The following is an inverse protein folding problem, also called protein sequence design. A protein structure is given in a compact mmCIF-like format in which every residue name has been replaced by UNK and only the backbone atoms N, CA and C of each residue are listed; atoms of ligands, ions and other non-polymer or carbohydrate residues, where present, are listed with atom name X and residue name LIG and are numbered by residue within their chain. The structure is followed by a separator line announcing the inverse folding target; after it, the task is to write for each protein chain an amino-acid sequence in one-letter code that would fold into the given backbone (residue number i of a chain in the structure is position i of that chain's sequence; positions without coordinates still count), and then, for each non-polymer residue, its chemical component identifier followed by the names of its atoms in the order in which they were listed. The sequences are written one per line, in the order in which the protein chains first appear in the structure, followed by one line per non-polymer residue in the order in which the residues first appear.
data_IF_536952958269
#
_entry.id   IF_536952958269
#
_cell.length_a   1.000
_cell.length_b   1.000
_cell.length_c   1.000
_cell.angle_alpha   90.00
_cell.angle_beta   90.00
_cell.angle_gamma   90.00
#
_symmetry.space_group_name_H-M   'P 1'
#
loop_
_entity.id
_entity.type
_entity.pdbx_description
1 polymer ?
2 water ?
#
# COMPACT_ATOMS: atom_id res chain seq x y z
N UNK A 12 -16.56 11.52 25.42
CA UNK A 12 -16.94 10.33 24.59
C UNK A 12 -17.93 10.69 23.48
N UNK A 13 -17.58 10.35 22.24
CA UNK A 13 -18.40 10.72 21.07
C UNK A 13 -18.88 9.58 20.17
N UNK A 14 -19.94 9.84 19.40
CA UNK A 14 -20.45 8.86 18.44
C UNK A 14 -20.04 9.41 17.09
N UNK A 15 -19.28 8.62 16.31
CA UNK A 15 -18.77 9.07 15.02
C UNK A 15 -19.29 8.24 13.86
N UNK A 16 -19.71 8.96 12.83
CA UNK A 16 -20.25 8.39 11.60
C UNK A 16 -19.19 8.58 10.48
N UNK A 17 -18.71 7.46 9.94
CA UNK A 17 -17.71 7.46 8.88
C UNK A 17 -18.34 7.14 7.54
N UNK A 18 -18.34 8.13 6.65
CA UNK A 18 -18.90 7.93 5.34
C UNK A 18 -17.74 7.50 4.48
N UNK A 19 -17.75 6.20 4.14
CA UNK A 19 -16.67 5.62 3.36
C UNK A 19 -15.75 4.80 4.29
N UNK A 20 -16.31 4.33 5.40
CA UNK A 20 -15.60 3.54 6.39
C UNK A 20 -15.00 2.25 5.83
N UNK A 21 -15.38 1.89 4.60
CA UNK A 21 -14.90 0.66 4.03
C UNK A 21 -13.54 0.77 3.36
N UNK A 22 -13.04 2.00 3.22
CA UNK A 22 -11.72 2.24 2.65
C UNK A 22 -10.55 1.89 3.61
N UNK A 23 -9.37 1.66 3.03
CA UNK A 23 -8.26 1.30 3.88
C UNK A 23 -7.93 2.47 4.85
N UNK A 24 -7.88 3.70 4.31
CA UNK A 24 -7.61 4.88 5.13
C UNK A 24 -8.61 5.09 6.27
N UNK A 25 -9.86 5.22 5.88
CA UNK A 25 -10.92 5.42 6.80
C UNK A 25 -11.07 4.32 7.82
N UNK A 26 -10.94 3.05 7.43
CA UNK A 26 -11.14 2.01 8.45
C UNK A 26 -10.09 2.12 9.55
N UNK A 27 -8.89 2.57 9.19
CA UNK A 27 -7.83 2.70 10.18
C UNK A 27 -8.21 3.72 11.25
N UNK A 28 -8.66 4.88 10.77
CA UNK A 28 -9.08 5.95 11.66
C UNK A 28 -10.30 5.47 12.46
N UNK A 29 -11.22 4.73 11.84
CA UNK A 29 -12.36 4.26 12.57
C UNK A 29 -11.92 3.28 13.66
N UNK A 30 -11.02 2.36 13.32
CA UNK A 30 -10.53 1.35 14.28
C UNK A 30 -9.83 2.06 15.48
N UNK A 31 -9.01 3.06 15.19
CA UNK A 31 -8.36 3.83 16.24
C UNK A 31 -9.42 4.39 17.22
N UNK A 32 -10.44 5.06 16.67
CA UNK A 32 -11.51 5.64 17.49
C UNK A 32 -12.26 4.55 18.23
N UNK A 33 -12.46 3.44 17.55
CA UNK A 33 -13.10 2.28 18.14
C UNK A 33 -12.24 1.78 19.32
N UNK A 34 -10.93 1.74 19.11
CA UNK A 34 -10.00 1.30 20.15
C UNK A 34 -9.98 2.29 21.30
N UNK A 35 -10.39 3.54 21.04
CA UNK A 35 -10.39 4.53 22.10
C UNK A 35 -11.73 4.57 22.78
N UNK A 36 -12.57 3.57 22.55
CA UNK A 36 -13.84 3.57 23.24
C UNK A 36 -14.94 4.50 22.73
N UNK A 37 -14.82 5.01 21.53
CA UNK A 37 -15.89 5.83 20.99
C UNK A 37 -16.96 4.99 20.31
N UNK A 38 -18.18 5.52 20.22
CA UNK A 38 -19.26 4.82 19.55
C UNK A 38 -19.02 5.07 18.06
N UNK A 39 -18.65 4.02 17.34
CA UNK A 39 -18.30 4.15 15.95
C UNK A 39 -19.15 3.34 15.01
N UNK A 40 -19.50 3.92 13.86
CA UNK A 40 -20.23 3.17 12.85
C UNK A 40 -20.01 3.90 11.55
N UNK A 41 -20.47 3.33 10.46
CA UNK A 41 -20.22 4.02 9.22
C UNK A 41 -20.89 3.36 8.05
N UNK A 42 -20.53 3.85 6.88
CA UNK A 42 -21.17 3.33 5.70
C UNK A 42 -20.17 3.34 4.56
N UNK A 43 -20.52 2.60 3.53
CA UNK A 43 -19.63 2.52 2.40
C UNK A 43 -20.44 2.21 1.18
N UNK A 44 -19.90 2.59 0.04
CA UNK A 44 -20.54 2.41 -1.25
C UNK A 44 -20.70 0.95 -1.64
N UNK A 45 -19.70 0.13 -1.34
CA UNK A 45 -19.71 -1.29 -1.67
C UNK A 45 -19.15 -2.04 -0.48
N UNK A 46 -19.31 -3.35 -0.47
CA UNK A 46 -18.78 -4.12 0.62
C UNK A 46 -17.23 -4.29 0.37
N UNK A 47 -16.40 -4.34 1.41
CA UNK A 47 -14.92 -4.50 1.25
C UNK A 47 -14.37 -5.46 2.30
N UNK A 48 -13.09 -5.83 2.24
CA UNK A 48 -12.64 -6.74 3.31
C UNK A 48 -12.63 -5.97 4.61
N UNK A 49 -12.40 -4.65 4.53
CA UNK A 49 -12.47 -3.84 5.74
C UNK A 49 -13.91 -3.83 6.32
N UNK A 50 -14.94 -3.61 5.49
CA UNK A 50 -16.32 -3.59 6.03
C UNK A 50 -16.56 -4.95 6.66
N UNK A 51 -16.12 -6.00 6.02
CA UNK A 51 -16.31 -7.32 6.61
C UNK A 51 -15.58 -7.37 7.95
N UNK A 52 -14.32 -6.94 7.93
CA UNK A 52 -13.52 -7.00 9.14
C UNK A 52 -14.11 -6.17 10.26
N UNK A 53 -14.46 -4.90 9.94
CA UNK A 53 -15.00 -4.04 10.97
C UNK A 53 -16.29 -4.54 11.54
N UNK A 54 -17.09 -5.27 10.73
CA UNK A 54 -18.35 -5.79 11.25
C UNK A 54 -18.08 -6.89 12.24
N UNK A 55 -17.06 -7.70 11.93
CA UNK A 55 -16.70 -8.81 12.79
C UNK A 55 -16.29 -8.26 14.15
N UNK A 56 -15.83 -7.01 14.19
CA UNK A 56 -15.44 -6.42 15.49
C UNK A 56 -16.67 -5.94 16.24
N UNK A 57 -17.78 -5.84 15.52
CA UNK A 57 -19.02 -5.38 16.11
C UNK A 57 -19.31 -3.93 15.78
N UNK A 58 -18.76 -3.45 14.68
CA UNK A 58 -19.00 -2.09 14.25
C UNK A 58 -20.07 -2.11 13.19
N UNK A 59 -21.14 -1.33 13.38
CA UNK A 59 -22.23 -1.29 12.41
C UNK A 59 -21.72 -0.58 11.16
N UNK A 60 -21.80 -1.28 10.03
CA UNK A 60 -21.36 -0.78 8.76
C UNK A 60 -22.51 -0.97 7.80
N UNK A 61 -22.94 0.14 7.19
CA UNK A 61 -24.07 0.11 6.27
C UNK A 61 -23.68 0.34 4.83
N UNK A 62 -24.11 -0.59 3.99
CA UNK A 62 -23.82 -0.49 2.57
C UNK A 62 -25.14 -0.70 1.86
N UNK A 63 -25.48 0.17 0.90
CA UNK A 63 -24.69 1.31 0.45
C UNK A 63 -25.06 2.57 1.21
N UNK A 64 -24.66 3.73 0.66
CA UNK A 64 -24.95 5.00 1.29
C UNK A 64 -26.44 5.30 1.19
N UNK A 65 -27.00 5.76 2.30
CA UNK A 65 -28.40 6.11 2.42
C UNK A 65 -28.55 6.95 3.66
N UNK A 66 -29.36 8.00 3.62
CA UNK A 66 -29.60 8.80 4.83
C UNK A 66 -30.29 7.90 5.87
N UNK A 67 -30.71 6.73 5.44
CA UNK A 67 -31.27 5.75 6.36
C UNK A 67 -30.17 5.39 7.42
N UNK A 68 -28.90 5.44 7.00
CA UNK A 68 -27.78 5.07 7.87
C UNK A 68 -27.40 6.20 8.79
N UNK A 69 -28.38 6.76 9.48
CA UNK A 69 -28.11 7.86 10.37
C UNK A 69 -28.49 7.45 11.79
N UNK A 70 -27.56 7.64 12.73
CA UNK A 70 -27.84 7.27 14.11
C UNK A 70 -27.44 8.35 15.09
N UNK A 71 -27.75 9.57 14.68
CA UNK A 71 -27.53 10.80 15.43
C UNK A 71 -26.14 10.85 16.01
N UNK A 72 -25.13 10.90 15.13
CA UNK A 72 -23.73 10.97 15.52
C UNK A 72 -23.41 12.38 15.97
N UNK A 73 -22.35 12.52 16.73
CA UNK A 73 -21.91 13.81 17.21
C UNK A 73 -20.95 14.31 16.18
N UNK A 74 -20.51 13.37 15.37
CA UNK A 74 -19.51 13.76 14.40
C UNK A 74 -19.60 12.91 13.15
N UNK A 75 -19.35 13.54 12.02
CA UNK A 75 -19.39 12.83 10.76
C UNK A 75 -18.06 13.05 10.07
N UNK A 76 -17.43 11.95 9.64
CA UNK A 76 -16.16 12.06 8.92
C UNK A 76 -16.34 11.50 7.52
N UNK A 77 -15.77 12.20 6.53
CA UNK A 77 -15.89 11.77 5.15
C UNK A 77 -14.57 11.80 4.37
N UNK A 78 -14.47 10.94 3.38
CA UNK A 78 -13.28 10.89 2.54
C UNK A 78 -13.42 11.86 1.38
N UNK A 79 -12.31 12.24 0.77
CA UNK A 79 -12.39 13.18 -0.35
C UNK A 79 -13.36 12.73 -1.44
N UNK A 80 -13.64 11.44 -1.53
CA UNK A 80 -14.54 10.94 -2.56
C UNK A 80 -16.03 11.17 -2.27
N UNK A 81 -16.39 11.36 -1.01
CA UNK A 81 -17.79 11.56 -0.67
C UNK A 81 -18.31 12.85 -1.28
N UNK A 82 -19.28 12.74 -2.17
CA UNK A 82 -19.77 13.95 -2.81
C UNK A 82 -20.85 14.63 -1.99
N UNK A 83 -21.04 15.94 -2.23
CA UNK A 83 -22.02 16.75 -1.49
C UNK A 83 -23.46 16.30 -1.63
N UNK A 84 -23.75 15.50 -2.65
CA UNK A 84 -25.10 15.00 -2.80
C UNK A 84 -25.23 13.62 -2.12
N UNK A 85 -24.21 13.23 -1.38
CA UNK A 85 -24.33 11.97 -0.68
C UNK A 85 -25.47 12.17 0.32
N UNK A 86 -26.48 11.30 0.28
CA UNK A 86 -27.57 11.50 1.24
C UNK A 86 -27.14 11.65 2.71
N UNK A 87 -26.08 10.97 3.10
CA UNK A 87 -25.63 11.03 4.48
C UNK A 87 -25.05 12.39 4.78
N UNK A 88 -24.38 12.94 3.81
CA UNK A 88 -23.81 14.23 4.04
C UNK A 88 -24.93 15.27 4.05
N UNK A 89 -25.94 15.07 3.20
CA UNK A 89 -27.05 16.02 3.18
C UNK A 89 -27.77 16.01 4.52
N UNK A 90 -28.08 14.81 5.03
CA UNK A 90 -28.74 14.72 6.32
C UNK A 90 -27.86 15.41 7.36
N UNK A 91 -26.60 15.01 7.43
CA UNK A 91 -25.68 15.61 8.39
C UNK A 91 -25.68 17.13 8.29
N UNK A 92 -25.64 17.67 7.08
CA UNK A 92 -25.62 19.12 7.03
C UNK A 92 -26.94 19.72 7.48
N UNK A 93 -28.04 19.10 7.13
CA UNK A 93 -29.29 19.66 7.53
C UNK A 93 -29.46 19.49 9.03
N UNK A 94 -28.96 18.38 9.55
CA UNK A 94 -29.05 18.14 10.99
C UNK A 94 -28.00 18.98 11.74
N UNK A 95 -27.21 19.75 10.99
CA UNK A 95 -26.18 20.62 11.57
C UNK A 95 -25.05 19.89 12.33
N UNK A 96 -24.84 18.63 11.99
CA UNK A 96 -23.79 17.85 12.60
C UNK A 96 -22.45 18.21 11.93
N UNK A 97 -21.46 18.54 12.74
CA UNK A 97 -20.13 18.88 12.21
C UNK A 97 -19.59 17.74 11.34
N UNK A 98 -19.03 18.12 10.21
CA UNK A 98 -18.52 17.16 9.25
C UNK A 98 -17.05 17.44 9.05
N UNK A 99 -16.26 16.38 9.10
CA UNK A 99 -14.84 16.55 8.90
C UNK A 99 -14.29 15.63 7.85
N UNK A 100 -13.19 16.07 7.26
CA UNK A 100 -12.48 15.31 6.22
C UNK A 100 -11.42 14.41 6.83
N UNK A 101 -11.33 13.19 6.32
CA UNK A 101 -10.39 12.17 6.77
C UNK A 101 -9.01 12.68 7.19
N UNK A 102 -8.26 13.25 6.23
CA UNK A 102 -6.89 13.70 6.51
C UNK A 102 -6.83 14.69 7.60
N UNK A 103 -7.67 15.72 7.46
CA UNK A 103 -7.75 16.78 8.43
C UNK A 103 -8.07 16.22 9.81
N UNK A 104 -9.00 15.27 9.91
CA UNK A 104 -9.37 14.69 11.19
C UNK A 104 -8.20 13.87 11.74
N UNK A 105 -7.52 13.18 10.83
CA UNK A 105 -6.37 12.39 11.20
C UNK A 105 -5.31 13.33 11.82
N UNK A 106 -5.05 14.46 11.16
CA UNK A 106 -4.08 15.36 11.72
C UNK A 106 -4.50 15.79 13.10
N UNK A 107 -5.76 16.08 13.26
CA UNK A 107 -6.22 16.49 14.57
C UNK A 107 -6.03 15.31 15.50
N UNK A 108 -6.26 14.11 14.98
CA UNK A 108 -6.13 12.94 15.82
C UNK A 108 -4.70 12.78 16.32
N UNK A 109 -3.74 13.10 15.47
CA UNK A 109 -2.36 13.02 15.90
C UNK A 109 -2.12 14.12 16.90
N UNK A 110 -2.63 15.33 16.65
CA UNK A 110 -2.42 16.40 17.61
C UNK A 110 -2.86 15.93 18.99
N UNK A 111 -3.98 15.21 19.06
CA UNK A 111 -4.40 14.72 20.35
C UNK A 111 -3.40 13.66 20.87
N UNK A 112 -2.93 12.78 20.00
CA UNK A 112 -1.98 11.75 20.42
C UNK A 112 -0.75 12.32 21.13
N UNK A 113 -0.26 13.47 20.68
CA UNK A 113 0.92 14.11 21.26
C UNK A 113 1.99 13.02 21.45
N UNK A 114 2.38 12.39 20.34
CA UNK A 114 3.34 11.30 20.39
C UNK A 114 4.48 11.52 19.40
N UNK A 115 5.49 10.66 19.46
CA UNK A 115 6.61 10.78 18.54
C UNK A 115 6.07 10.21 17.23
N UNK A 116 6.24 10.94 16.15
CA UNK A 116 5.70 10.50 14.87
C UNK A 116 6.62 10.04 13.75
N UNK A 117 6.34 8.85 13.22
CA UNK A 117 7.09 8.33 12.09
C UNK A 117 6.11 8.39 10.91
N UNK A 118 6.38 9.27 9.96
CA UNK A 118 5.57 9.40 8.78
C UNK A 118 6.31 8.95 7.52
N UNK A 119 5.55 8.33 6.63
CA UNK A 119 6.12 7.90 5.37
C UNK A 119 5.21 8.45 4.29
N UNK A 120 5.80 9.02 3.26
CA UNK A 120 4.99 9.54 2.17
C UNK A 120 5.77 9.27 0.90
N UNK A 121 5.15 9.51 -0.25
CA UNK A 121 5.83 9.28 -1.49
C UNK A 121 4.88 8.78 -2.57
N UNK A 122 5.36 8.72 -3.80
CA UNK A 122 4.52 8.27 -4.87
C UNK A 122 4.43 6.77 -4.81
N UNK A 123 5.58 6.12 -4.75
CA UNK A 123 5.63 4.66 -4.73
C UNK A 123 6.43 4.13 -3.56
N UNK A 124 5.98 3.02 -2.98
CA UNK A 124 6.70 2.35 -1.91
C UNK A 124 6.28 2.71 -0.50
N UNK A 125 5.44 3.71 -0.45
CA UNK A 125 4.93 4.27 0.79
C UNK A 125 4.34 3.29 1.79
N UNK A 126 3.44 2.43 1.32
CA UNK A 126 2.77 1.51 2.24
C UNK A 126 3.69 0.43 2.75
N UNK A 127 4.52 -0.13 1.87
CA UNK A 127 5.44 -1.18 2.30
C UNK A 127 6.47 -0.58 3.27
N UNK A 128 6.98 0.60 2.92
CA UNK A 128 7.97 1.29 3.76
C UNK A 128 7.37 1.55 5.12
N UNK A 129 6.13 2.03 5.13
CA UNK A 129 5.46 2.26 6.40
C UNK A 129 5.30 0.97 7.19
N UNK A 130 5.00 -0.12 6.49
CA UNK A 130 4.79 -1.39 7.17
C UNK A 130 6.13 -1.85 7.76
N UNK A 131 7.20 -1.61 7.01
CA UNK A 131 8.54 -1.95 7.48
C UNK A 131 8.86 -1.18 8.78
N UNK A 132 8.64 0.16 8.77
CA UNK A 132 8.88 1.00 9.93
C UNK A 132 8.10 0.47 11.11
N UNK A 133 6.80 0.26 10.90
CA UNK A 133 5.95 -0.28 11.95
C UNK A 133 6.47 -1.63 12.43
N UNK A 134 6.81 -2.50 11.48
CA UNK A 134 7.31 -3.82 11.83
C UNK A 134 8.60 -3.73 12.71
N UNK A 135 9.56 -2.88 12.32
CA UNK A 135 10.79 -2.65 13.08
C UNK A 135 10.42 -2.18 14.51
N UNK A 136 9.67 -1.09 14.60
CA UNK A 136 9.26 -0.59 15.90
C UNK A 136 8.59 -1.67 16.73
N UNK A 137 7.79 -2.53 16.12
CA UNK A 137 7.16 -3.57 16.93
C UNK A 137 8.20 -4.59 17.40
N UNK A 138 9.16 -4.91 16.52
CA UNK A 138 10.18 -5.90 16.84
C UNK A 138 11.02 -5.41 17.95
N UNK A 139 11.26 -4.11 17.93
CA UNK A 139 12.07 -3.47 18.96
C UNK A 139 11.25 -3.25 20.18
N UNK A 140 10.09 -3.90 20.21
CA UNK A 140 9.14 -3.76 21.32
C UNK A 140 8.89 -2.30 21.69
N UNK A 141 8.71 -1.43 20.69
CA UNK A 141 8.45 -0.03 20.98
C UNK A 141 6.93 0.20 21.05
N UNK A 142 6.17 -0.88 20.85
CA UNK A 142 4.70 -0.86 20.90
C UNK A 142 4.05 0.40 20.25
N UNK A 143 4.28 0.59 18.95
CA UNK A 143 3.75 1.72 18.20
C UNK A 143 2.26 1.65 17.85
N UNK A 144 1.66 2.81 17.64
CA UNK A 144 0.30 2.88 17.16
C UNK A 144 0.60 2.95 15.67
N UNK A 145 -0.05 2.07 14.90
CA UNK A 145 0.14 2.02 13.46
C UNK A 145 -1.12 2.31 12.62
N UNK A 146 -0.95 3.11 11.58
CA UNK A 146 -2.00 3.46 10.65
C UNK A 146 -1.41 3.08 9.31
N UNK A 147 -1.84 1.94 8.78
CA UNK A 147 -1.31 1.47 7.52
C UNK A 147 -2.30 1.62 6.39
N UNK A 148 -1.80 1.91 5.20
CA UNK A 148 -2.64 2.01 4.01
C UNK A 148 -2.67 0.66 3.31
N UNK A 149 -2.64 -0.42 4.08
CA UNK A 149 -2.64 -1.73 3.46
C UNK A 149 -2.79 -2.72 4.59
N UNK A 150 -2.81 -4.01 4.28
CA UNK A 150 -2.97 -4.97 5.35
C UNK A 150 -1.67 -5.72 5.66
N UNK A 151 -1.29 -5.73 6.93
CA UNK A 151 -0.12 -6.47 7.36
C UNK A 151 -0.60 -7.36 8.47
N UNK A 152 -0.48 -8.66 8.26
CA UNK A 152 -0.97 -9.62 9.25
C UNK A 152 -0.48 -9.51 10.67
N UNK A 153 0.73 -9.01 10.84
CA UNK A 153 1.32 -8.87 12.16
C UNK A 153 0.59 -7.76 12.94
N UNK A 154 -0.14 -6.89 12.24
CA UNK A 154 -0.92 -5.83 12.91
C UNK A 154 -2.22 -6.38 13.47
N UNK A 155 -2.50 -6.08 14.73
CA UNK A 155 -3.72 -6.58 15.38
C UNK A 155 -5.02 -6.42 14.54
N UNK A 156 -5.15 -5.33 13.81
CA UNK A 156 -6.33 -5.11 13.00
C UNK A 156 -5.99 -4.93 11.53
N UNK A 157 -4.83 -5.41 11.11
CA UNK A 157 -4.51 -5.34 9.70
C UNK A 157 -3.88 -4.12 9.11
N UNK A 158 -4.56 -2.98 9.26
CA UNK A 158 -4.08 -1.71 8.73
C UNK A 158 -4.02 -0.75 9.89
N UNK A 159 -4.22 -1.30 11.07
CA UNK A 159 -4.20 -0.50 12.28
C UNK A 159 -3.81 -1.35 13.47
N UNK A 160 -3.18 -0.71 14.45
CA UNK A 160 -2.79 -1.35 15.70
C UNK A 160 -2.63 -0.23 16.70
N UNK A 161 -3.14 -0.44 17.91
CA UNK A 161 -3.02 0.56 18.95
C UNK A 161 -1.85 0.19 19.84
N UNK A 162 -1.02 1.17 20.16
CA UNK A 162 0.11 0.92 21.05
C UNK A 162 0.36 2.20 21.83
N UNK A 163 1.19 2.17 22.87
CA UNK A 163 1.45 3.40 23.63
C UNK A 163 2.78 4.03 23.21
N UNK A 164 3.53 3.34 22.34
CA UNK A 164 4.80 3.86 21.85
C UNK A 164 4.57 4.98 20.87
N UNK A 165 5.47 5.17 19.90
CA UNK A 165 5.24 6.27 18.95
C UNK A 165 4.15 5.84 17.96
N UNK A 166 3.78 6.75 17.07
CA UNK A 166 2.79 6.43 16.08
C UNK A 166 3.45 6.48 14.69
N UNK A 167 3.16 5.44 13.91
CA UNK A 167 3.68 5.29 12.55
C UNK A 167 2.51 5.42 11.57
N UNK A 168 2.68 6.24 10.54
CA UNK A 168 1.61 6.38 9.56
C UNK A 168 2.08 6.77 8.18
N UNK A 169 1.16 6.59 7.25
CA UNK A 169 1.34 6.84 5.84
C UNK A 169 0.73 8.21 5.52
N UNK A 170 1.39 9.05 4.76
CA UNK A 170 0.80 10.32 4.38
C UNK A 170 0.62 10.26 2.88
N UNK A 171 -0.59 10.51 2.41
CA UNK A 171 -0.80 10.47 0.97
C UNK A 171 -0.47 11.82 0.34
N UNK A 172 0.54 11.85 -0.49
CA UNK A 172 0.90 13.10 -1.11
C UNK A 172 -0.04 13.48 -2.22
N UNK A 173 -1.24 12.91 -2.21
CA UNK A 173 -2.20 13.25 -3.24
C UNK A 173 -2.92 14.47 -2.77
N UNK A 174 -3.12 14.54 -1.46
CA UNK A 174 -3.80 15.68 -0.90
C UNK A 174 -2.75 16.66 -0.44
N UNK A 175 -2.76 17.85 -1.02
CA UNK A 175 -1.83 18.93 -0.68
C UNK A 175 -1.70 19.14 0.85
N UNK A 176 -2.81 18.93 1.56
CA UNK A 176 -2.85 19.09 3.02
C UNK A 176 -1.85 18.20 3.76
N UNK A 177 -1.19 17.27 3.06
CA UNK A 177 -0.26 16.40 3.76
C UNK A 177 0.86 17.27 4.27
N UNK A 178 1.13 18.33 3.53
CA UNK A 178 2.17 19.33 3.86
C UNK A 178 1.93 20.07 5.18
N UNK A 179 0.75 19.87 5.76
CA UNK A 179 0.37 20.49 7.01
C UNK A 179 0.76 19.64 8.21
N UNK A 180 1.25 18.44 7.94
CA UNK A 180 1.69 17.56 9.01
C UNK A 180 3.12 17.97 9.38
N UNK A 181 3.53 17.63 10.59
CA UNK A 181 4.89 17.94 10.96
C UNK A 181 5.39 16.83 11.89
N UNK A 182 5.66 15.65 11.30
CA UNK A 182 6.15 14.50 12.07
C UNK A 182 7.58 14.76 12.52
N UNK A 183 8.06 13.90 13.40
CA UNK A 183 9.43 13.98 13.92
C UNK A 183 10.34 13.55 12.77
N UNK A 184 9.98 12.40 12.19
CA UNK A 184 10.72 11.79 11.11
C UNK A 184 9.79 11.54 9.94
N UNK A 185 10.31 11.79 8.75
CA UNK A 185 9.57 11.60 7.55
C UNK A 185 10.44 10.92 6.48
N UNK A 186 9.96 9.80 5.95
CA UNK A 186 10.65 9.16 4.83
C UNK A 186 9.82 9.59 3.60
N UNK A 187 10.51 10.06 2.57
CA UNK A 187 9.82 10.44 1.34
C UNK A 187 10.42 9.44 0.37
N UNK A 188 9.65 8.42 -0.02
CA UNK A 188 10.15 7.35 -0.93
C UNK A 188 10.59 7.89 -2.26
N UNK A 189 9.77 8.80 -2.80
CA UNK A 189 10.03 9.46 -4.09
C UNK A 189 8.83 10.36 -4.28
N UNK A 190 8.89 11.20 -5.28
CA UNK A 190 7.81 12.16 -5.53
C UNK A 190 7.83 12.43 -7.03
N UNK A 191 7.05 11.65 -7.77
CA UNK A 191 7.00 11.78 -9.20
C UNK A 191 5.96 12.87 -9.53
N UNK A 192 5.05 13.15 -8.60
CA UNK A 192 4.05 14.17 -8.87
C UNK A 192 3.31 13.86 -10.15
N UNK A 193 2.62 12.73 -10.12
CA UNK A 193 1.88 12.26 -11.26
C UNK A 193 0.40 12.55 -11.06
N UNK A 194 0.06 13.09 -9.89
CA UNK A 194 -1.33 13.44 -9.61
C UNK A 194 -1.44 14.81 -9.00
N UNK A 195 -1.25 15.83 -9.85
CA UNK A 195 -1.32 17.23 -9.43
C UNK A 195 -2.73 17.81 -9.34
N UNK A 196 -3.74 16.98 -9.59
CA UNK A 196 -5.14 17.40 -9.55
C UNK A 196 -5.51 18.23 -8.34
N UNK A 197 -4.93 17.89 -7.19
CA UNK A 197 -5.24 18.60 -5.95
C UNK A 197 -4.27 19.76 -5.69
N UNK A 198 -3.32 19.95 -6.59
CA UNK A 198 -2.36 21.06 -6.49
C UNK A 198 -2.62 22.03 -7.65
N UNK A 199 -3.90 22.17 -8.01
CA UNK A 199 -4.27 23.02 -9.11
C UNK A 199 -3.34 22.72 -10.27
N UNK A 200 -3.06 21.45 -10.48
CA UNK A 200 -2.16 21.01 -11.54
C UNK A 200 -0.90 21.84 -11.60
N UNK A 201 -0.37 22.17 -10.42
CA UNK A 201 0.85 22.96 -10.32
C UNK A 201 2.02 22.22 -9.67
N UNK A 202 2.97 21.76 -10.47
CA UNK A 202 4.13 21.05 -9.90
C UNK A 202 4.81 21.94 -8.86
N UNK A 203 4.61 23.24 -8.98
CA UNK A 203 5.22 24.19 -8.04
C UNK A 203 4.57 24.08 -6.68
N UNK A 204 3.25 24.00 -6.65
CA UNK A 204 2.56 23.85 -5.38
C UNK A 204 2.99 22.51 -4.79
N UNK A 205 3.09 21.50 -5.65
CA UNK A 205 3.50 20.16 -5.24
C UNK A 205 4.88 20.23 -4.57
N UNK A 206 5.85 20.80 -5.26
CA UNK A 206 7.18 20.93 -4.69
C UNK A 206 7.06 21.64 -3.34
N UNK A 207 6.33 22.75 -3.33
CA UNK A 207 6.17 23.53 -2.11
C UNK A 207 5.63 22.73 -0.98
N UNK A 208 4.69 21.84 -1.29
CA UNK A 208 4.10 20.97 -0.28
C UNK A 208 5.21 20.15 0.39
N UNK A 209 6.13 19.59 -0.39
CA UNK A 209 7.21 18.82 0.21
C UNK A 209 8.17 19.69 0.98
N UNK A 210 8.52 20.82 0.38
CA UNK A 210 9.39 21.80 1.00
C UNK A 210 8.92 22.08 2.44
N UNK A 211 7.65 22.43 2.51
CA UNK A 211 6.95 22.73 3.74
C UNK A 211 6.92 21.62 4.78
N UNK A 212 6.58 20.39 4.40
CA UNK A 212 6.56 19.36 5.43
C UNK A 212 8.00 19.08 5.86
N UNK A 213 8.94 19.14 4.92
CA UNK A 213 10.34 18.94 5.27
C UNK A 213 10.72 19.93 6.36
N UNK A 214 10.46 21.22 6.13
CA UNK A 214 10.78 22.25 7.12
C UNK A 214 10.26 21.90 8.51
N UNK A 215 9.05 21.36 8.61
CA UNK A 215 8.54 21.04 9.93
C UNK A 215 8.81 19.65 10.48
N UNK A 216 9.79 18.98 9.90
CA UNK A 216 10.14 17.65 10.35
C UNK A 216 11.57 17.66 10.88
N UNK A 217 11.82 16.98 12.00
CA UNK A 217 13.18 16.92 12.54
C UNK A 217 14.16 16.19 11.64
N UNK A 218 13.77 15.05 11.09
CA UNK A 218 14.66 14.31 10.22
C UNK A 218 13.90 13.83 8.98
N UNK A 219 14.42 14.17 7.81
CA UNK A 219 13.79 13.78 6.58
C UNK A 219 14.68 12.78 5.86
N UNK A 220 14.13 11.62 5.50
CA UNK A 220 14.92 10.64 4.75
C UNK A 220 14.41 10.79 3.33
N UNK A 221 15.36 10.80 2.41
CA UNK A 221 14.97 11.03 1.07
C UNK A 221 15.72 10.17 0.06
N UNK A 222 15.07 9.98 -1.09
CA UNK A 222 15.61 9.19 -2.20
C UNK A 222 16.59 10.05 -2.99
N UNK A 223 17.87 9.71 -2.87
CA UNK A 223 18.94 10.44 -3.50
C UNK A 223 18.77 10.60 -5.00
N UNK A 224 17.96 9.73 -5.60
CA UNK A 224 17.78 9.83 -7.03
C UNK A 224 16.46 10.44 -7.44
N UNK A 225 15.68 10.90 -6.47
CA UNK A 225 14.38 11.54 -6.76
C UNK A 225 14.63 12.97 -7.17
N UNK A 226 14.51 13.27 -8.46
CA UNK A 226 14.76 14.63 -8.94
C UNK A 226 14.13 15.71 -8.08
N UNK A 227 12.83 15.60 -7.89
CA UNK A 227 12.04 16.56 -7.12
C UNK A 227 12.30 16.70 -5.65
N UNK A 228 12.73 15.64 -5.01
CA UNK A 228 12.78 15.71 -3.57
C UNK A 228 14.07 15.34 -2.84
N UNK A 229 15.10 14.95 -3.59
CA UNK A 229 16.34 14.51 -2.98
C UNK A 229 17.05 15.49 -2.06
N UNK A 230 17.09 16.74 -2.47
CA UNK A 230 17.75 17.77 -1.71
C UNK A 230 17.11 18.00 -0.32
N UNK A 231 15.86 17.61 -0.15
CA UNK A 231 15.22 17.82 1.13
C UNK A 231 15.69 16.88 2.22
N UNK A 232 16.36 15.81 1.83
CA UNK A 232 16.75 14.85 2.86
C UNK A 232 17.93 15.21 3.73
N UNK A 233 17.80 14.92 5.01
CA UNK A 233 18.89 15.12 5.92
C UNK A 233 19.83 13.95 5.63
N UNK A 234 19.27 12.82 5.23
CA UNK A 234 20.03 11.64 4.79
C UNK A 234 19.31 11.05 3.58
N UNK A 235 20.08 10.40 2.72
CA UNK A 235 19.53 9.79 1.51
C UNK A 235 19.92 8.33 1.29
N UNK A 236 19.19 7.70 0.39
CA UNK A 236 19.40 6.30 0.01
C UNK A 236 19.17 6.30 -1.50
N UNK A 237 19.90 5.44 -2.17
CA UNK A 237 19.83 5.34 -3.59
C UNK A 237 20.60 4.10 -3.96
N UNK A 238 20.77 3.90 -5.25
CA UNK A 238 21.46 2.72 -5.68
C UNK A 238 22.92 3.06 -5.85
N UNK A 239 23.18 4.06 -6.67
CA UNK A 239 24.56 4.42 -6.95
C UNK A 239 25.00 5.67 -6.23
N UNK A 240 24.04 6.51 -5.83
CA UNK A 240 24.35 7.73 -5.10
C UNK A 240 23.44 7.87 -3.89
N UNK A 241 23.95 8.57 -2.88
CA UNK A 241 23.21 8.81 -1.66
C UNK A 241 23.98 8.43 -0.41
N UNK A 242 23.45 8.76 0.77
CA UNK A 242 24.14 8.41 2.01
C UNK A 242 24.23 6.88 2.12
N UNK A 243 23.12 6.21 1.92
CA UNK A 243 23.12 4.75 1.97
C UNK A 243 22.99 4.34 0.54
N UNK A 244 23.85 3.41 0.18
CA UNK A 244 23.98 2.94 -1.19
C UNK A 244 24.02 1.40 -1.34
N UNK A 245 23.75 0.91 -2.53
CA UNK A 245 23.77 -0.53 -2.80
C UNK A 245 25.04 -0.94 -3.51
N UNK A 246 25.81 -1.82 -2.91
CA UNK A 246 27.01 -2.22 -3.58
C UNK A 246 26.71 -3.46 -4.43
N UNK A 247 25.90 -4.37 -3.91
CA UNK A 247 25.54 -5.60 -4.60
C UNK A 247 24.20 -6.09 -4.13
N UNK A 248 23.51 -6.76 -5.02
CA UNK A 248 22.20 -7.30 -4.72
C UNK A 248 22.09 -8.62 -5.38
N UNK A 249 21.52 -9.56 -4.68
CA UNK A 249 21.36 -10.88 -5.22
C UNK A 249 19.99 -11.37 -4.78
N UNK A 250 19.15 -11.64 -5.77
CA UNK A 250 17.80 -12.09 -5.51
C UNK A 250 17.72 -13.59 -5.70
N UNK A 251 17.01 -14.27 -4.82
CA UNK A 251 16.89 -15.69 -5.02
C UNK A 251 15.44 -16.07 -4.72
N UNK A 252 15.13 -17.34 -4.74
CA UNK A 252 13.78 -17.81 -4.52
C UNK A 252 13.23 -17.52 -3.15
N UNK A 253 14.01 -17.77 -2.12
CA UNK A 253 13.53 -17.54 -0.75
C UNK A 253 13.86 -16.16 -0.16
N UNK A 254 14.81 -15.44 -0.74
CA UNK A 254 15.17 -14.17 -0.13
C UNK A 254 16.04 -13.46 -1.08
N UNK A 255 16.31 -12.20 -0.74
CA UNK A 255 17.22 -11.45 -1.58
C UNK A 255 18.17 -10.78 -0.57
N UNK A 256 19.42 -10.61 -0.99
CA UNK A 256 20.47 -10.00 -0.15
C UNK A 256 21.02 -8.76 -0.81
N UNK A 257 21.45 -7.80 -0.01
CA UNK A 257 22.02 -6.58 -0.55
C UNK A 257 23.15 -6.08 0.37
N UNK A 258 24.27 -5.73 -0.25
CA UNK A 258 25.42 -5.17 0.46
C UNK A 258 25.18 -3.67 0.53
N UNK A 259 25.03 -3.13 1.72
CA UNK A 259 24.77 -1.70 1.82
C UNK A 259 25.99 -0.91 2.25
N UNK A 260 26.28 0.18 1.53
CA UNK A 260 27.39 1.07 1.88
C UNK A 260 26.82 2.29 2.50
N UNK A 261 27.57 2.85 3.45
CA UNK A 261 27.22 4.10 4.11
C UNK A 261 28.36 5.06 3.75
N UNK A 262 27.99 6.19 3.15
CA UNK A 262 28.94 7.16 2.70
C UNK A 262 30.11 6.48 2.00
N UNK A 263 29.77 5.47 1.22
CA UNK A 263 30.78 4.79 0.43
C UNK A 263 31.54 3.65 1.03
N UNK A 264 31.18 3.26 2.24
CA UNK A 264 31.90 2.16 2.84
C UNK A 264 30.95 1.02 3.16
N UNK A 265 31.39 -0.19 2.83
CA UNK A 265 30.61 -1.38 3.07
C UNK A 265 30.20 -1.23 4.53
N UNK A 266 28.89 -1.29 4.76
CA UNK A 266 28.35 -1.06 6.09
C UNK A 266 27.56 -2.21 6.66
N UNK A 267 26.78 -2.89 5.82
CA UNK A 267 25.98 -4.01 6.27
C UNK A 267 25.36 -4.80 5.13
N UNK A 268 24.91 -5.98 5.49
CA UNK A 268 24.25 -6.80 4.51
C UNK A 268 22.78 -6.84 4.88
N UNK A 269 21.96 -6.42 3.94
CA UNK A 269 20.50 -6.45 4.07
C UNK A 269 19.95 -7.75 3.50
N UNK A 270 19.19 -8.48 4.31
CA UNK A 270 18.52 -9.69 3.85
C UNK A 270 16.99 -9.46 3.98
N UNK A 271 16.23 -9.73 2.91
CA UNK A 271 14.77 -9.60 2.92
C UNK A 271 14.09 -10.89 2.46
N UNK A 272 13.05 -11.29 3.18
CA UNK A 272 12.23 -12.46 2.82
C UNK A 272 11.44 -11.96 1.60
N UNK A 273 10.95 -10.73 1.71
CA UNK A 273 10.19 -10.03 0.66
C UNK A 273 11.02 -9.77 -0.60
N UNK A 274 10.47 -10.08 -1.79
CA UNK A 274 11.30 -9.85 -2.98
C UNK A 274 11.11 -8.53 -3.68
N UNK A 275 11.83 -8.36 -4.78
CA UNK A 275 11.76 -7.15 -5.57
C UNK A 275 12.83 -6.13 -5.21
N UNK A 276 13.42 -5.59 -6.26
CA UNK A 276 14.42 -4.57 -6.14
C UNK A 276 13.88 -3.38 -5.33
N UNK A 277 12.67 -2.96 -5.65
CA UNK A 277 12.11 -1.83 -4.96
C UNK A 277 11.93 -2.04 -3.48
N UNK A 278 11.74 -3.28 -3.07
CA UNK A 278 11.64 -3.50 -1.64
C UNK A 278 13.00 -3.26 -0.96
N UNK A 279 14.10 -3.44 -1.70
CA UNK A 279 15.42 -3.19 -1.16
C UNK A 279 15.52 -1.68 -0.92
N UNK A 280 15.09 -0.88 -1.90
CA UNK A 280 15.09 0.55 -1.75
C UNK A 280 14.23 0.97 -0.55
N UNK A 281 13.08 0.33 -0.37
CA UNK A 281 12.21 0.65 0.75
C UNK A 281 12.89 0.26 2.07
N UNK A 282 13.59 -0.86 2.06
CA UNK A 282 14.29 -1.31 3.25
C UNK A 282 15.47 -0.33 3.51
N UNK A 283 16.17 0.09 2.45
CA UNK A 283 17.27 1.05 2.54
C UNK A 283 16.74 2.32 3.23
N UNK A 284 15.61 2.87 2.79
CA UNK A 284 15.08 4.07 3.44
C UNK A 284 14.82 3.80 4.93
N UNK A 285 14.41 2.57 5.25
CA UNK A 285 14.16 2.25 6.64
C UNK A 285 15.46 2.25 7.45
N UNK A 286 16.46 1.56 6.91
CA UNK A 286 17.76 1.50 7.51
C UNK A 286 18.28 2.92 7.72
N UNK A 287 18.13 3.76 6.70
CA UNK A 287 18.60 5.11 6.78
C UNK A 287 17.96 5.86 7.91
N UNK A 288 16.66 5.67 8.10
CA UNK A 288 16.00 6.38 9.17
C UNK A 288 16.52 5.95 10.55
N UNK A 289 16.42 4.66 10.84
CA UNK A 289 16.85 4.11 12.11
C UNK A 289 18.32 4.27 12.47
N UNK A 290 19.17 4.15 11.46
CA UNK A 290 20.60 4.33 11.62
C UNK A 290 20.77 5.81 11.99
N UNK A 291 20.08 6.69 11.27
CA UNK A 291 20.19 8.10 11.55
C UNK A 291 19.74 8.43 12.97
N UNK A 292 18.87 7.60 13.54
CA UNK A 292 18.37 7.84 14.87
C UNK A 292 19.20 7.06 15.87
N UNK A 293 20.33 6.52 15.43
CA UNK A 293 21.18 5.77 16.34
C UNK A 293 20.74 4.44 16.90
N UNK A 294 19.84 3.77 16.20
CA UNK A 294 19.36 2.47 16.63
C UNK A 294 20.40 1.40 16.37
N UNK A 295 20.49 0.43 17.27
CA UNK A 295 21.39 -0.69 17.07
C UNK A 295 20.74 -1.39 15.87
N UNK A 296 21.43 -1.45 14.76
CA UNK A 296 20.89 -2.09 13.59
C UNK A 296 20.79 -3.60 13.63
N UNK A 297 21.44 -4.28 14.56
CA UNK A 297 21.31 -5.74 14.55
C UNK A 297 19.83 -6.14 14.66
N UNK A 298 19.10 -5.62 15.68
CA UNK A 298 17.69 -6.02 15.71
C UNK A 298 16.87 -5.45 14.56
N UNK A 299 17.28 -4.28 14.05
CA UNK A 299 16.55 -3.68 12.95
C UNK A 299 16.65 -4.57 11.71
N UNK A 300 17.82 -5.16 11.48
CA UNK A 300 18.03 -6.04 10.34
C UNK A 300 17.38 -7.41 10.50
N UNK A 301 17.26 -7.85 11.72
CA UNK A 301 16.63 -9.12 12.05
C UNK A 301 15.13 -8.97 11.70
N UNK A 302 14.58 -7.83 12.09
CA UNK A 302 13.20 -7.53 11.85
C UNK A 302 12.97 -7.40 10.33
N UNK A 303 13.85 -6.67 9.65
CA UNK A 303 13.64 -6.51 8.24
C UNK A 303 13.71 -7.84 7.55
N UNK A 304 14.56 -8.72 8.05
CA UNK A 304 14.67 -10.00 7.39
C UNK A 304 13.36 -10.78 7.54
N UNK A 305 12.69 -10.61 8.66
CA UNK A 305 11.45 -11.29 8.96
C UNK A 305 10.17 -10.62 8.42
N UNK A 306 10.27 -9.40 7.93
CA UNK A 306 9.13 -8.65 7.45
C UNK A 306 8.38 -9.48 6.45
N UNK A 307 7.07 -9.67 6.65
CA UNK A 307 6.31 -10.51 5.75
C UNK A 307 5.58 -9.85 4.59
N UNK A 308 5.62 -8.53 4.54
CA UNK A 308 5.03 -7.83 3.41
C UNK A 308 3.62 -7.38 3.68
N UNK A 309 3.10 -6.63 2.73
CA UNK A 309 1.75 -6.10 2.83
C UNK A 309 0.91 -6.78 1.80
N UNK A 310 -0.33 -7.14 2.13
CA UNK A 310 -1.21 -7.79 1.13
C UNK A 310 -1.33 -6.97 -0.13
N UNK A 311 -1.22 -7.68 -1.24
CA UNK A 311 -1.28 -7.17 -2.60
C UNK A 311 0.00 -6.53 -3.05
N UNK A 312 1.04 -6.63 -2.26
CA UNK A 312 2.34 -6.14 -2.76
C UNK A 312 3.10 -7.46 -2.88
N UNK A 313 2.97 -8.08 -4.05
CA UNK A 313 3.51 -9.38 -4.37
C UNK A 313 3.29 -10.33 -3.19
N UNK A 314 2.06 -10.42 -2.68
CA UNK A 314 1.76 -11.32 -1.58
C UNK A 314 1.34 -12.73 -2.06
N UNK A 315 1.86 -13.75 -1.38
CA UNK A 315 1.56 -15.12 -1.77
C UNK A 315 0.27 -15.43 -1.08
N UNK A 316 -0.77 -15.62 -1.88
CA UNK A 316 -2.09 -15.93 -1.36
C UNK A 316 -2.19 -17.42 -1.12
N UNK A 317 -1.50 -18.20 -1.93
CA UNK A 317 -1.57 -19.64 -1.80
C UNK A 317 -0.37 -20.34 -2.43
N UNK A 318 0.09 -21.39 -1.77
CA UNK A 318 1.20 -22.13 -2.31
C UNK A 318 0.98 -23.61 -2.12
N UNK A 319 1.08 -24.39 -3.20
CA UNK A 319 0.97 -25.84 -3.06
C UNK A 319 2.36 -26.39 -3.35
N UNK A 320 3.05 -26.79 -2.30
CA UNK A 320 4.40 -27.35 -2.34
C UNK A 320 4.49 -28.71 -3.00
N UNK A 321 3.40 -29.46 -2.99
CA UNK A 321 3.39 -30.77 -3.65
C UNK A 321 3.37 -30.52 -5.14
N UNK A 322 2.69 -29.47 -5.50
CA UNK A 322 2.50 -29.25 -6.91
C UNK A 322 3.34 -28.15 -7.56
N UNK A 323 4.02 -27.40 -6.70
CA UNK A 323 4.82 -26.24 -7.06
C UNK A 323 3.91 -25.20 -7.75
N UNK A 324 2.79 -24.91 -7.10
CA UNK A 324 1.85 -23.93 -7.63
C UNK A 324 1.66 -22.74 -6.67
N UNK A 325 1.73 -21.54 -7.22
CA UNK A 325 1.55 -20.34 -6.41
C UNK A 325 0.47 -19.42 -6.95
N UNK A 326 -0.26 -18.80 -6.04
CA UNK A 326 -1.23 -17.79 -6.45
C UNK A 326 -0.72 -16.54 -5.72
N UNK A 327 -0.37 -15.54 -6.50
CA UNK A 327 0.18 -14.31 -5.95
C UNK A 327 -0.68 -13.09 -6.32
N UNK A 328 -0.88 -12.19 -5.35
CA UNK A 328 -1.63 -10.95 -5.53
C UNK A 328 -0.77 -9.70 -5.63
N UNK A 329 -1.06 -8.87 -6.60
CA UNK A 329 -0.32 -7.63 -6.73
C UNK A 329 -1.17 -6.52 -7.32
N UNK A 330 -1.11 -5.37 -6.65
CA UNK A 330 -1.82 -4.14 -6.96
C UNK A 330 -1.45 -3.49 -8.27
N UNK A 331 -0.35 -3.90 -8.89
CA UNK A 331 0.08 -3.22 -10.10
C UNK A 331 -1.04 -2.86 -11.09
N UNK A 332 -0.99 -1.64 -11.63
CA UNK A 332 -1.97 -1.18 -12.60
C UNK A 332 -1.34 -0.34 -13.70
N UNK A 333 -0.07 -0.08 -13.50
CA UNK A 333 0.72 0.71 -14.42
C UNK A 333 1.64 -0.15 -15.22
N UNK A 334 1.99 0.26 -16.43
CA UNK A 334 2.89 -0.56 -17.22
C UNK A 334 4.21 -0.81 -16.51
N UNK A 335 4.72 0.21 -15.82
CA UNK A 335 6.00 0.05 -15.15
C UNK A 335 5.88 -0.85 -13.94
N UNK A 336 4.78 -0.71 -13.22
CA UNK A 336 4.59 -1.54 -12.05
C UNK A 336 4.52 -3.00 -12.53
N UNK A 337 3.97 -3.23 -13.73
CA UNK A 337 3.85 -4.58 -14.26
C UNK A 337 5.19 -5.08 -14.74
N UNK A 338 5.95 -4.22 -15.40
CA UNK A 338 7.29 -4.62 -15.85
C UNK A 338 8.12 -5.04 -14.60
N UNK A 339 7.96 -4.28 -13.51
CA UNK A 339 8.68 -4.56 -12.26
C UNK A 339 8.21 -5.86 -11.65
N UNK A 340 6.91 -6.01 -11.53
CA UNK A 340 6.33 -7.22 -10.98
C UNK A 340 6.86 -8.47 -11.72
N UNK A 341 6.83 -8.42 -13.03
CA UNK A 341 7.27 -9.56 -13.79
C UNK A 341 8.76 -9.77 -13.60
N UNK A 342 9.52 -8.69 -13.55
CA UNK A 342 10.94 -8.85 -13.34
C UNK A 342 11.16 -9.50 -11.98
N UNK A 343 10.39 -9.11 -10.97
CA UNK A 343 10.65 -9.81 -9.73
C UNK A 343 10.09 -11.23 -9.75
N UNK A 344 9.04 -11.49 -10.53
CA UNK A 344 8.48 -12.85 -10.58
C UNK A 344 9.59 -13.76 -11.14
N UNK A 345 10.25 -13.29 -12.18
CA UNK A 345 11.33 -14.06 -12.78
C UNK A 345 12.54 -14.21 -11.85
N UNK A 346 12.82 -13.24 -10.99
CA UNK A 346 13.93 -13.38 -10.06
C UNK A 346 13.61 -14.44 -9.03
N UNK A 347 12.37 -14.42 -8.53
CA UNK A 347 11.97 -15.39 -7.52
C UNK A 347 11.71 -16.77 -8.08
N UNK A 348 11.04 -16.80 -9.23
CA UNK A 348 10.69 -18.04 -9.88
C UNK A 348 11.38 -18.14 -11.21
N UNK A 349 12.63 -18.59 -11.15
CA UNK A 349 13.46 -18.71 -12.31
C UNK A 349 12.92 -19.61 -13.40
N UNK A 350 12.36 -20.76 -13.02
CA UNK A 350 11.89 -21.70 -14.02
C UNK A 350 10.43 -21.94 -14.19
N UNK A 351 9.65 -21.59 -13.19
CA UNK A 351 8.21 -21.80 -13.27
C UNK A 351 7.52 -21.02 -14.42
N UNK A 352 6.31 -21.47 -14.75
CA UNK A 352 5.49 -20.83 -15.77
C UNK A 352 4.83 -19.64 -15.07
N UNK A 353 4.92 -18.46 -15.67
CA UNK A 353 4.32 -17.26 -15.11
C UNK A 353 3.06 -16.90 -15.88
N UNK A 354 1.93 -16.90 -15.17
CA UNK A 354 0.64 -16.59 -15.76
C UNK A 354 0.05 -15.35 -15.12
N UNK A 355 -0.15 -14.31 -15.93
CA UNK A 355 -0.72 -13.08 -15.43
C UNK A 355 -2.19 -12.95 -15.84
N UNK A 356 -3.03 -12.71 -14.85
CA UNK A 356 -4.44 -12.48 -15.01
C UNK A 356 -4.50 -10.99 -14.59
N UNK A 357 -4.63 -10.11 -15.57
CA UNK A 357 -4.61 -8.68 -15.33
C UNK A 357 -5.89 -7.92 -15.55
N UNK A 358 -6.33 -7.22 -14.52
CA UNK A 358 -7.54 -6.40 -14.61
C UNK A 358 -7.06 -4.95 -14.69
N UNK A 359 -7.06 -4.33 -15.88
CA UNK A 359 -6.59 -2.95 -16.03
C UNK A 359 -7.41 -2.01 -15.14
N UNK A 360 -6.86 -0.84 -14.86
CA UNK A 360 -7.56 0.03 -13.93
C UNK A 360 -8.12 1.31 -14.50
N UNK A 361 -9.21 1.75 -13.90
CA UNK A 361 -9.86 2.99 -14.27
C UNK A 361 -8.82 4.10 -14.31
N UNK A 370 -1.20 -0.35 -24.84
CA UNK A 370 0.02 -0.07 -25.58
C UNK A 370 1.34 -0.43 -24.87
N UNK A 371 1.66 0.29 -23.81
CA UNK A 371 2.88 -0.03 -23.07
C UNK A 371 2.61 -1.28 -22.26
N UNK A 372 1.34 -1.54 -21.99
CA UNK A 372 0.93 -2.69 -21.21
C UNK A 372 1.36 -3.97 -21.86
N UNK A 373 1.15 -4.07 -23.17
CA UNK A 373 1.51 -5.26 -23.90
C UNK A 373 3.00 -5.51 -23.81
N UNK A 374 3.79 -4.44 -23.89
CA UNK A 374 5.23 -4.60 -23.82
C UNK A 374 5.64 -4.99 -22.40
N UNK A 375 4.87 -4.56 -21.41
CA UNK A 375 5.17 -4.88 -20.01
C UNK A 375 4.85 -6.35 -19.67
N UNK A 376 3.80 -6.87 -20.29
CA UNK A 376 3.38 -8.21 -20.03
C UNK A 376 4.11 -9.25 -20.86
N UNK A 377 4.90 -8.79 -21.81
CA UNK A 377 5.64 -9.71 -22.68
C UNK A 377 6.39 -10.77 -21.86
N UNK A 378 6.93 -10.39 -20.71
CA UNK A 378 7.67 -11.33 -19.87
C UNK A 378 6.85 -12.51 -19.31
N UNK A 379 5.52 -12.41 -19.28
CA UNK A 379 4.70 -13.52 -18.76
C UNK A 379 4.58 -14.60 -19.82
N UNK A 380 4.32 -15.84 -19.39
CA UNK A 380 4.18 -16.93 -20.35
C UNK A 380 2.77 -16.98 -20.93
N UNK A 381 1.80 -16.62 -20.12
CA UNK A 381 0.42 -16.58 -20.54
C UNK A 381 -0.17 -15.32 -19.96
N UNK A 382 -0.99 -14.65 -20.76
CA UNK A 382 -1.70 -13.49 -20.25
C UNK A 382 -3.20 -13.56 -20.48
N UNK A 383 -3.96 -13.35 -19.43
CA UNK A 383 -5.43 -13.26 -19.50
C UNK A 383 -5.76 -11.82 -19.07
N UNK A 384 -6.32 -11.00 -19.96
CA UNK A 384 -6.68 -9.62 -19.60
C UNK A 384 -8.19 -9.58 -19.40
N UNK A 385 -8.69 -8.77 -18.45
CA UNK A 385 -10.12 -8.61 -18.25
C UNK A 385 -10.43 -7.20 -18.61
N UNK A 386 -11.71 -6.86 -18.52
CA UNK A 386 -12.17 -5.54 -18.83
C UNK A 386 -11.66 -4.63 -17.71
N UNK A 387 -11.52 -3.33 -17.99
CA UNK A 387 -11.05 -2.43 -16.95
C UNK A 387 -11.99 -2.35 -15.77
N UNK A 388 -11.42 -2.11 -14.59
CA UNK A 388 -12.19 -1.98 -13.38
C UNK A 388 -12.74 -0.55 -13.40
N UNK A 389 -14.08 -0.44 -13.46
CA UNK A 389 -14.81 0.84 -13.54
C UNK A 389 -14.66 1.56 -14.90
N UNK A 399 -12.18 -1.71 -23.34
CA UNK A 399 -10.86 -1.14 -23.48
C UNK A 399 -9.82 -2.22 -23.18
N UNK A 400 -10.11 -3.05 -22.18
CA UNK A 400 -9.23 -4.14 -21.83
C UNK A 400 -8.89 -4.93 -23.08
N UNK A 401 -9.85 -5.04 -24.01
CA UNK A 401 -9.60 -5.77 -25.24
C UNK A 401 -8.50 -5.11 -26.04
N UNK A 402 -8.34 -3.79 -25.90
CA UNK A 402 -7.27 -3.10 -26.64
C UNK A 402 -5.92 -3.65 -26.18
N UNK A 403 -5.80 -3.97 -24.89
CA UNK A 403 -4.54 -4.52 -24.38
C UNK A 403 -4.39 -5.90 -24.98
N UNK A 404 -5.47 -6.66 -24.96
CA UNK A 404 -5.44 -8.01 -25.53
C UNK A 404 -4.93 -7.89 -26.96
N UNK A 405 -5.54 -6.96 -27.70
CA UNK A 405 -5.17 -6.70 -29.08
C UNK A 405 -3.69 -6.45 -29.22
N UNK A 406 -3.16 -5.56 -28.38
CA UNK A 406 -1.74 -5.21 -28.40
C UNK A 406 -0.87 -6.42 -28.16
N UNK A 407 -1.23 -7.21 -27.17
CA UNK A 407 -0.49 -8.42 -26.84
C UNK A 407 -0.47 -9.28 -28.08
N UNK A 408 -1.64 -9.47 -28.68
CA UNK A 408 -1.76 -10.29 -29.87
C UNK A 408 -0.86 -9.78 -30.98
N UNK A 409 -0.71 -8.47 -31.06
CA UNK A 409 0.15 -7.86 -32.07
C UNK A 409 1.63 -8.13 -31.82
N UNK A 410 2.05 -8.11 -30.55
CA UNK A 410 3.44 -8.39 -30.24
C UNK A 410 3.63 -9.87 -30.45
N UNK A 411 2.57 -10.49 -30.93
CA UNK A 411 2.62 -11.90 -31.21
C UNK A 411 2.87 -12.88 -30.11
N UNK A 412 2.12 -12.80 -29.02
CA UNK A 412 2.30 -13.82 -28.01
C UNK A 412 0.92 -14.27 -27.42
N UNK A 413 0.91 -15.41 -26.73
CA UNK A 413 -0.33 -16.00 -26.21
C UNK A 413 -1.12 -15.29 -25.13
N UNK A 414 -2.12 -14.53 -25.55
CA UNK A 414 -2.96 -13.85 -24.59
C UNK A 414 -4.45 -14.14 -24.81
N UNK A 415 -5.25 -13.87 -23.79
CA UNK A 415 -6.66 -14.08 -23.87
C UNK A 415 -7.33 -12.88 -23.24
N UNK A 416 -8.58 -12.66 -23.66
CA UNK A 416 -9.37 -11.61 -23.10
C UNK A 416 -10.60 -12.28 -22.54
N UNK A 417 -10.96 -11.95 -21.32
CA UNK A 417 -12.14 -12.52 -20.71
C UNK A 417 -12.84 -11.33 -20.10
N UNK A 418 -14.00 -10.98 -20.61
CA UNK A 418 -14.64 -9.79 -20.10
C UNK A 418 -15.43 -9.84 -18.81
N UNK A 419 -16.08 -10.94 -18.50
CA UNK A 419 -16.84 -11.01 -17.26
C UNK A 419 -15.97 -11.48 -16.09
N UNK A 420 -15.85 -10.65 -15.06
CA UNK A 420 -15.02 -10.95 -13.90
C UNK A 420 -15.21 -12.33 -13.26
N UNK A 421 -16.45 -12.81 -13.12
CA UNK A 421 -16.72 -14.14 -12.52
C UNK A 421 -16.21 -15.32 -13.33
N UNK A 422 -15.88 -15.06 -14.58
CA UNK A 422 -15.37 -16.09 -15.44
C UNK A 422 -13.90 -16.33 -15.24
N UNK A 423 -13.18 -15.27 -14.85
CA UNK A 423 -11.73 -15.29 -14.62
C UNK A 423 -11.16 -16.58 -13.97
N UNK A 424 -11.54 -16.89 -12.73
CA UNK A 424 -11.02 -18.09 -12.09
C UNK A 424 -11.33 -19.36 -12.84
N UNK A 425 -12.40 -19.35 -13.62
CA UNK A 425 -12.85 -20.55 -14.32
C UNK A 425 -12.08 -20.88 -15.57
N UNK A 426 -11.67 -19.83 -16.24
CA UNK A 426 -10.97 -19.91 -17.49
C UNK A 426 -9.58 -20.50 -17.40
N UNK A 427 -8.99 -20.36 -16.23
CA UNK A 427 -7.63 -20.78 -16.00
C UNK A 427 -7.35 -22.28 -15.91
N UNK A 428 -6.32 -22.70 -16.62
CA UNK A 428 -5.88 -24.09 -16.64
C UNK A 428 -4.88 -24.25 -15.48
N UNK A 429 -5.21 -25.06 -14.48
CA UNK A 429 -4.28 -25.24 -13.38
C UNK A 429 -3.18 -26.21 -13.75
N UNK A 430 -1.96 -25.71 -13.88
CA UNK A 430 -0.83 -26.57 -14.19
C UNK A 430 0.25 -26.52 -13.09
N UNK A 431 1.00 -27.60 -12.92
CA UNK A 431 2.10 -27.66 -11.95
C UNK A 431 3.16 -26.65 -12.33
N UNK A 432 4.05 -26.38 -11.38
CA UNK A 432 5.18 -25.47 -11.58
C UNK A 432 4.75 -24.20 -12.22
N UNK A 433 3.71 -23.59 -11.65
CA UNK A 433 3.20 -22.40 -12.24
C UNK A 433 2.83 -21.41 -11.19
N UNK A 434 3.11 -20.16 -11.52
CA UNK A 434 2.79 -19.08 -10.63
C UNK A 434 1.69 -18.30 -11.30
N UNK A 435 0.56 -18.17 -10.61
CA UNK A 435 -0.54 -17.39 -11.15
C UNK A 435 -0.53 -16.05 -10.42
N UNK A 436 -0.24 -15.01 -11.17
CA UNK A 436 -0.23 -13.67 -10.61
C UNK A 436 -1.51 -12.95 -10.98
N UNK A 437 -2.36 -12.70 -9.99
CA UNK A 437 -3.59 -11.96 -10.20
C UNK A 437 -3.24 -10.48 -9.93
N UNK A 438 -3.10 -9.73 -11.01
CA UNK A 438 -2.69 -8.36 -10.95
C UNK A 438 -3.72 -7.26 -11.15
N UNK A 439 -3.79 -6.35 -10.20
CA UNK A 439 -4.69 -5.22 -10.32
C UNK A 439 -5.13 -4.58 -9.04
N UNK A 440 -5.54 -3.31 -9.12
CA UNK A 440 -5.96 -2.57 -7.94
C UNK A 440 -7.42 -2.77 -7.58
N UNK A 441 -8.18 -3.34 -8.50
CA UNK A 441 -9.59 -3.54 -8.25
C UNK A 441 -10.09 -4.88 -7.77
N UNK A 442 -11.25 -5.21 -8.35
CA UNK A 442 -12.04 -6.43 -8.16
C UNK A 442 -11.27 -7.75 -8.22
N UNK A 443 -10.29 -7.77 -9.11
CA UNK A 443 -9.53 -8.98 -9.34
C UNK A 443 -9.13 -9.75 -8.11
N UNK A 444 -8.93 -9.04 -7.00
CA UNK A 444 -8.58 -9.66 -5.74
C UNK A 444 -9.58 -10.74 -5.36
N UNK A 445 -10.85 -10.60 -5.77
CA UNK A 445 -11.83 -11.64 -5.44
C UNK A 445 -11.74 -12.91 -6.34
N UNK A 446 -11.31 -12.72 -7.59
CA UNK A 446 -11.16 -13.84 -8.52
C UNK A 446 -10.06 -14.69 -7.94
N UNK A 447 -8.98 -14.01 -7.56
CA UNK A 447 -7.83 -14.65 -6.96
C UNK A 447 -8.27 -15.58 -5.82
N UNK A 448 -9.11 -15.08 -4.92
CA UNK A 448 -9.57 -15.90 -3.80
C UNK A 448 -10.43 -17.00 -4.33
N UNK A 449 -11.28 -16.68 -5.31
CA UNK A 449 -12.12 -17.72 -5.82
C UNK A 449 -11.30 -18.79 -6.51
N UNK A 450 -10.23 -18.38 -7.21
CA UNK A 450 -9.31 -19.34 -7.87
C UNK A 450 -8.66 -20.26 -6.83
N UNK A 451 -8.33 -19.69 -5.69
CA UNK A 451 -7.69 -20.50 -4.68
C UNK A 451 -8.71 -21.50 -4.19
N UNK A 452 -9.90 -20.99 -3.86
CA UNK A 452 -10.95 -21.89 -3.39
C UNK A 452 -11.20 -23.04 -4.40
N UNK A 453 -11.21 -22.71 -5.70
CA UNK A 453 -11.45 -23.71 -6.75
C UNK A 453 -10.38 -24.78 -6.64
N UNK A 454 -9.13 -24.31 -6.61
CA UNK A 454 -7.97 -25.20 -6.49
C UNK A 454 -8.11 -26.12 -5.31
N UNK A 455 -8.34 -25.54 -4.15
CA UNK A 455 -8.47 -26.32 -2.94
C UNK A 455 -9.59 -27.31 -3.04
N UNK A 456 -10.78 -26.84 -3.36
CA UNK A 456 -11.89 -27.78 -3.44
C UNK A 456 -11.53 -28.85 -4.45
N UNK A 457 -10.81 -28.45 -5.49
CA UNK A 457 -10.40 -29.37 -6.52
C UNK A 457 -9.53 -30.49 -5.94
N UNK A 458 -8.73 -30.17 -4.93
CA UNK A 458 -7.89 -31.21 -4.32
C UNK A 458 -8.71 -31.87 -3.21
#
# INVERSE_FOLDING_TARGET
XGSDKIHHHHHHMKIHFVGIGGIGMSAVALHEFSNGNDVYGSNIEETERTAYLRKLGIPIFVPHSADNWYDPDLVIKTPAVRDDNPEIVRARMERVPIENRLHYFRDTLKREKKEEFAVTGTDGKTTTTAMVAHVLKHLRKSPTVFLGGIMDSLEHGNYEKGNGPVVYELDESEEFFSEFSPNYLIITNARGDHLENYGNSLTRYRSAFEKISRNTDLVVTFAEDELTSHLGDVTFGVKKGTYTLEMRSASRAEQKAMVEKNGKRYLELKLKVPGFHNVLNALAVIALFDSLGYDLAPVLEALEEFRGVHRRFSIAFHDPETNIYVIDDYAHTPDEIRNLLQTAKEVFENEKIVVIFQPHRYSRLEREDGNFAKALQLADEVVVTEVYDAFEEKKNGISGKMIWDSLKSLGKEAYFVEKLPELEKVISVSENTVFLFVGAGDIIYSSRRFVERYQSSKSSPSRVLGSNK
#
